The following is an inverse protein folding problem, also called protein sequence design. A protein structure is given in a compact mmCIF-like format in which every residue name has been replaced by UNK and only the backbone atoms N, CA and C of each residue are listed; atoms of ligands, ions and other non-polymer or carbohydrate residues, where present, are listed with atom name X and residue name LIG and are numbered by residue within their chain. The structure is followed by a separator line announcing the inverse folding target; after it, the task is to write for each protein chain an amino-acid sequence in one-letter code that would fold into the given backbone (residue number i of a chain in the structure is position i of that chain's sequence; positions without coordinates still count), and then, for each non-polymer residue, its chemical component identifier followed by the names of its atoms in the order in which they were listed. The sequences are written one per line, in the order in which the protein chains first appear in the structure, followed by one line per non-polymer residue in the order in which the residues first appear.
data_IF_808498988978
#
_entry.id   IF_808498988978
#
_cell.length_a   1.000
_cell.length_b   1.000
_cell.length_c   1.000
_cell.angle_alpha   90.00
_cell.angle_beta   90.00
_cell.angle_gamma   90.00
#
_symmetry.space_group_name_H-M   'P 1'
#
loop_
_entity.id
_entity.type
_entity.pdbx_description
1 polymer ?
#
# COMPACT_ATOMS: atom_id res chain seq x y z
N UNK A 1 -11.05 47.13 -16.68
CA UNK A 1 -10.31 46.31 -15.88
C UNK A 1 -10.50 45.05 -17.09
N UNK A 2 -9.61 44.37 -17.01
CA UNK A 2 -9.66 42.82 -17.90
C UNK A 2 -9.86 41.85 -16.77
N UNK A 3 -11.29 41.32 -17.19
CA UNK A 3 -11.90 40.25 -16.09
C UNK A 3 -10.76 38.98 -16.63
N UNK A 4 -10.80 37.96 -15.43
CA UNK A 4 -10.12 36.99 -15.63
C UNK A 4 -10.30 35.95 -16.93
N UNK A 5 -11.56 35.99 -17.51
CA UNK A 5 -12.20 35.40 -18.31
C UNK A 5 -12.95 36.32 -19.68
N UNK A 6 -12.73 36.39 -21.07
CA UNK A 6 -13.36 37.13 -21.71
C UNK A 6 -15.28 37.16 -21.28
N UNK A 7 -15.64 38.46 -21.74
CA UNK A 7 -17.06 38.25 -21.33
C UNK A 7 -18.24 37.51 -22.48
N UNK A 8 -17.50 37.19 -23.30
CA UNK A 8 -18.16 36.87 -24.28
C UNK A 8 -18.59 35.33 -23.94
N UNK A 9 -17.41 34.65 -23.36
CA UNK A 9 -17.41 33.01 -22.73
C UNK A 9 -18.19 32.99 -21.60
N UNK A 10 -17.97 33.80 -20.75
CA UNK A 10 -18.72 33.82 -19.30
C UNK A 10 -20.22 33.94 -20.15
N UNK A 11 -20.62 34.98 -20.77
CA UNK A 11 -22.21 35.06 -21.82
C UNK A 11 -22.40 33.53 -21.97
N UNK A 12 -21.75 32.82 -22.77
CA UNK A 12 -21.94 31.73 -23.18
C UNK A 12 -22.00 30.59 -22.21
N UNK A 13 -21.17 30.58 -21.32
CA UNK A 13 -20.90 29.33 -20.22
C UNK A 13 -22.45 29.53 -19.19
N UNK A 14 -22.68 30.44 -19.09
CA UNK A 14 -24.31 30.98 -18.05
C UNK A 14 -25.35 31.05 -18.94
N UNK A 15 -25.18 30.78 -20.06
CA UNK A 15 -26.20 31.10 -20.83
C UNK A 15 -27.01 32.40 -21.15
N UNK A 16 -26.03 33.47 -20.98
CA UNK A 16 -26.77 34.93 -20.69
C UNK A 16 -26.45 35.95 -21.53
N UNK A 17 -27.06 36.93 -21.92
CA UNK A 17 -26.53 37.94 -22.60
C UNK A 17 -25.16 38.09 -22.22
N UNK A 18 -24.23 38.96 -22.97
CA UNK A 18 -22.99 39.73 -22.97
C UNK A 18 -23.07 41.04 -21.75
N UNK A 19 -24.23 41.88 -22.15
CA UNK A 19 -24.48 43.23 -21.54
C UNK A 19 -25.32 42.42 -20.07
N UNK A 20 -25.53 41.15 -19.83
CA UNK A 20 -26.39 40.40 -18.50
C UNK A 20 -24.84 40.20 -17.76
N UNK A 21 -23.91 39.80 -18.30
CA UNK A 21 -23.36 39.66 -17.89
C UNK A 21 -21.75 41.20 -17.25
N UNK A 22 -21.45 41.62 -18.11
CA UNK A 22 -21.23 42.83 -17.93
C UNK A 22 -21.91 43.78 -16.75
N UNK A 23 -22.92 43.61 -16.11
CA UNK A 23 -23.98 44.74 -15.25
C UNK A 23 -23.69 43.87 -14.60
N UNK A 24 -23.60 42.47 -14.42
CA UNK A 24 -23.69 41.33 -13.01
C UNK A 24 -21.91 41.80 -12.45
N UNK A 25 -21.24 42.28 -13.56
CA UNK A 25 -19.39 41.95 -13.01
C UNK A 25 -19.26 43.61 -12.45
N UNK A 26 -19.89 43.96 -12.90
CA UNK A 26 -19.65 45.90 -12.49
C UNK A 26 -21.16 46.13 -11.46
N UNK A 27 -21.82 45.21 -11.14
CA UNK A 27 -22.23 45.16 -10.02
C UNK A 27 -23.73 46.70 -9.84
N UNK A 28 -24.08 46.58 -11.54
CA UNK A 28 -25.20 47.09 -12.04
C UNK A 28 -26.46 46.77 -11.26
N UNK A 29 -26.99 47.76 -11.17
CA UNK A 29 -28.62 47.80 -10.79
C UNK A 29 -29.41 46.76 -12.07
N UNK A 30 -30.75 45.86 -11.71
CA UNK A 30 -31.80 45.50 -12.85
C UNK A 30 -31.48 43.67 -13.12
N UNK A 31 -30.68 42.98 -12.56
CA UNK A 31 -30.14 42.03 -12.55
C UNK A 31 -31.15 40.52 -11.51
N UNK A 32 -31.57 40.04 -11.65
CA UNK A 32 -32.05 39.23 -10.76
C UNK A 32 -31.12 38.56 -10.01
N UNK A 33 -31.36 37.79 -8.78
CA UNK A 33 -30.54 37.52 -7.56
C UNK A 33 -30.38 35.59 -8.80
N UNK A 34 -31.33 34.96 -9.69
CA UNK A 34 -31.39 34.09 -10.02
C UNK A 34 -29.93 34.09 -11.18
N UNK A 35 -30.00 35.48 -11.99
CA UNK A 35 -29.31 35.11 -13.44
C UNK A 35 -27.75 35.68 -12.76
N UNK A 36 -27.37 36.51 -11.71
CA UNK A 36 -26.52 36.91 -10.82
C UNK A 36 -25.88 35.51 -10.50
N UNK A 37 -26.88 34.46 -9.74
CA UNK A 37 -25.70 32.94 -9.54
C UNK A 37 -25.42 32.90 -11.19
N UNK A 38 -26.17 32.53 -11.55
CA UNK A 38 -25.98 31.76 -13.13
C UNK A 38 -24.33 32.27 -13.51
N UNK A 39 -24.49 33.73 -13.61
CA UNK A 39 -23.24 33.88 -13.36
C UNK A 39 -21.90 33.71 -13.00
N UNK A 40 -22.47 33.98 -11.86
CA UNK A 40 -21.55 33.33 -10.63
C UNK A 40 -20.93 32.21 -10.70
N UNK A 41 -22.18 31.08 -10.92
CA UNK A 41 -21.50 29.68 -11.19
C UNK A 41 -21.44 29.53 -12.32
N UNK A 42 -21.09 30.26 -13.04
CA UNK A 42 -20.24 30.14 -14.49
C UNK A 42 -18.91 30.29 -14.33
N UNK A 43 -18.75 31.47 -13.55
CA UNK A 43 -16.90 31.68 -13.35
C UNK A 43 -16.30 30.97 -12.79
N UNK A 44 -17.01 29.91 -11.79
CA UNK A 44 -16.73 29.09 -11.04
C UNK A 44 -16.29 27.79 -11.61
N UNK A 45 -17.39 27.60 -12.45
CA UNK A 45 -16.97 26.64 -13.52
C UNK A 45 -15.84 26.90 -14.60
N UNK A 46 -15.87 27.77 -15.29
CA UNK A 46 -14.40 28.38 -15.84
C UNK A 46 -12.85 28.46 -15.31
N UNK A 47 -13.27 28.76 -14.10
CA UNK A 47 -11.97 28.81 -13.22
C UNK A 47 -11.88 26.99 -13.00
N UNK A 48 -12.65 26.51 -12.82
CA UNK A 48 -12.14 24.88 -12.59
C UNK A 48 -11.76 24.67 -13.84
N UNK A 49 -12.25 24.70 -14.77
CA UNK A 49 -11.84 24.07 -16.48
C UNK A 49 -10.34 24.79 -16.42
N UNK A 50 -9.81 25.70 -16.30
CA UNK A 50 -8.55 26.72 -16.69
C UNK A 50 -7.45 25.87 -15.50
N UNK A 51 -7.68 25.59 -14.01
CA UNK A 51 -7.13 24.76 -13.24
C UNK A 51 -6.81 23.70 -13.94
N UNK A 52 -7.84 22.79 -14.28
CA UNK A 52 -7.70 21.43 -15.12
C UNK A 52 -6.74 21.28 -16.28
N UNK A 53 -6.58 22.47 -17.19
CA UNK A 53 -6.04 22.31 -18.00
C UNK A 53 -4.39 22.25 -17.81
N UNK A 54 -4.52 23.67 -16.80
CA UNK A 54 -2.86 24.26 -16.10
C UNK A 54 -2.28 23.23 -15.21
N UNK A 55 -2.99 22.37 -14.46
CA UNK A 55 -2.78 20.91 -14.13
C UNK A 55 -1.96 19.81 -15.16
N UNK A 56 -2.92 19.76 -16.14
CA UNK A 56 -2.25 18.57 -16.92
C UNK A 56 -1.04 19.40 -17.60
N UNK A 57 -0.71 20.62 -17.82
CA UNK A 57 0.95 20.43 -18.27
C UNK A 57 2.31 20.61 -16.93
N UNK A 58 1.59 20.33 -15.65
CA UNK A 58 2.73 20.24 -14.43
C UNK A 58 3.29 18.94 -14.79
N UNK A 59 4.89 18.94 -14.10
CA UNK A 59 5.30 17.79 -14.38
C UNK A 59 5.82 17.42 -13.07
N UNK A 60 5.26 16.35 -12.19
CA UNK A 60 5.26 16.07 -10.76
C UNK A 60 6.61 14.75 -11.23
N UNK A 61 7.51 14.70 -10.13
CA UNK A 61 8.38 13.46 -9.79
C UNK A 61 8.41 12.97 -8.57
N UNK A 62 7.96 11.59 -8.13
CA UNK A 62 7.47 11.20 -7.37
C UNK A 62 8.45 10.06 -7.36
N UNK A 63 9.11 9.83 -5.95
CA UNK A 63 9.98 8.66 -5.51
C UNK A 63 9.68 7.01 -4.89
N UNK A 64 9.78 6.02 -5.19
CA UNK A 64 9.56 5.52 -4.53
C UNK A 64 11.04 4.67 -4.01
N UNK A 65 11.08 4.42 -2.95
CA UNK A 65 12.28 3.89 -2.03
C UNK A 65 12.01 2.69 -0.98
N UNK A 66 11.89 1.63 -1.66
CA UNK A 66 11.22 0.27 -1.08
C UNK A 66 12.35 -0.50 -0.77
N UNK A 67 12.41 -1.19 0.23
CA UNK A 67 13.07 -2.13 0.94
C UNK A 67 12.15 -3.20 1.11
N UNK A 68 12.49 -4.17 -0.60
CA UNK A 68 11.50 -5.35 -0.49
C UNK A 68 12.31 -6.08 -1.47
N UNK A 69 11.48 -7.73 -1.51
CA UNK A 69 12.31 -8.59 -2.24
C UNK A 69 11.66 -8.21 -4.15
N UNK A 70 12.52 -8.88 -4.55
CA UNK A 70 12.49 -8.63 -6.33
C UNK A 70 10.78 -8.49 -7.16
N UNK A 71 9.96 -9.42 -6.27
CA UNK A 71 8.84 -10.31 -6.46
C UNK A 71 7.92 -9.45 -5.81
N UNK A 72 7.83 -8.67 -4.87
CA UNK A 72 6.55 -7.76 -4.32
C UNK A 72 7.02 -6.23 -4.88
N UNK A 73 8.34 -5.85 -5.25
CA UNK A 73 8.67 -3.88 -6.02
C UNK A 73 8.46 -4.45 -7.10
N UNK A 74 8.30 -5.57 -8.28
CA UNK A 74 7.81 -5.25 -9.19
C UNK A 74 5.82 -5.10 -9.40
N UNK A 75 5.73 -5.78 -8.36
CA UNK A 75 3.94 -5.15 -8.11
C UNK A 75 3.35 -4.15 -8.14
N UNK A 76 4.52 -3.21 -6.80
CA UNK A 76 4.30 -2.03 -6.65
C UNK A 76 4.50 -0.99 -8.13
N UNK A 77 5.63 -1.68 -8.64
CA UNK A 77 5.80 -0.80 -9.99
C UNK A 77 4.89 -1.40 -10.91
N UNK A 78 4.12 -1.96 -11.12
CA UNK A 78 2.79 -2.14 -12.00
C UNK A 78 1.99 -1.28 -11.67
N UNK A 79 1.74 -1.88 -10.60
CA UNK A 79 0.35 -0.97 -9.53
C UNK A 79 0.14 0.57 -10.00
N UNK A 80 1.72 1.23 -9.61
CA UNK A 80 1.86 2.76 -9.89
C UNK A 80 1.94 3.13 -11.90
N UNK A 81 2.37 2.44 -12.35
CA UNK A 81 2.47 2.32 -14.62
C UNK A 81 0.96 2.23 -14.60
N UNK A 82 0.08 1.69 -13.97
CA UNK A 82 -1.47 1.15 -14.09
C UNK A 82 -1.84 2.86 -13.94
N UNK A 83 -1.91 3.11 -12.54
CA UNK A 83 -2.42 4.35 -12.03
C UNK A 83 -1.90 5.74 -12.85
N UNK A 84 -0.78 5.05 -12.91
CA UNK A 84 -0.12 6.96 -13.78
C UNK A 84 -1.15 6.98 -15.42
N UNK A 85 -1.26 5.39 -15.65
CA UNK A 85 -2.47 5.64 -17.14
C UNK A 85 -3.96 6.75 -16.60
N UNK A 86 -4.16 6.31 -15.63
CA UNK A 86 -5.80 6.68 -15.21
C UNK A 86 -5.53 8.24 -14.32
N UNK A 87 -4.20 8.32 -13.70
CA UNK A 87 -4.39 9.89 -13.64
C UNK A 87 -4.08 10.96 -14.58
N UNK A 88 -5.00 11.92 -14.62
CA UNK A 88 -4.93 12.41 -16.03
C UNK A 88 -4.50 14.33 -15.42
N UNK A 89 -4.63 14.43 -14.42
CA UNK A 89 -4.70 16.02 -13.57
C UNK A 89 -2.95 16.37 -14.02
N UNK A 90 -1.74 15.57 -13.55
CA UNK A 90 -0.86 15.27 -14.19
C UNK A 90 0.35 14.97 -14.67
N UNK A 91 1.42 15.57 -15.37
CA UNK A 91 2.23 13.99 -16.21
C UNK A 91 3.13 14.06 -14.82
N UNK A 92 2.94 12.96 -14.37
CA UNK A 92 4.01 12.02 -13.21
C UNK A 92 5.06 11.48 -13.50
N UNK A 93 6.33 11.19 -13.32
CA UNK A 93 7.67 11.02 -13.51
C UNK A 93 7.80 10.08 -12.26
N UNK A 94 7.77 9.02 -12.20
CA UNK A 94 8.28 7.70 -11.09
C UNK A 94 9.37 7.66 -11.31
N UNK A 95 9.74 7.85 -9.80
CA UNK A 95 11.39 7.28 -9.79
C UNK A 95 11.43 6.49 -8.99
N UNK A 96 11.58 5.07 -9.10
CA UNK A 96 11.95 3.94 -8.43
C UNK A 96 13.39 3.32 -8.13
N UNK A 97 13.83 3.19 -6.85
CA UNK A 97 14.83 2.99 -6.12
C UNK A 97 14.07 1.51 -5.11
N UNK A 98 14.66 0.29 -5.46
CA UNK A 98 14.24 -0.95 -5.31
C UNK A 98 15.44 -1.80 -4.66
N UNK A 99 15.65 -1.93 -3.59
CA UNK A 99 16.35 -3.29 -2.77
C UNK A 99 15.79 -4.20 -1.85
N UNK A 100 16.46 -5.10 -1.66
CA UNK A 100 16.08 -6.26 -0.92
C UNK A 100 16.37 -6.03 0.57
N UNK A 101 17.66 -5.57 0.30
CA UNK A 101 18.09 -5.49 1.68
C UNK A 101 18.57 -3.63 1.74
N UNK A 102 18.52 -3.03 2.67
CA UNK A 102 19.60 -1.48 2.35
C UNK A 102 19.54 -1.27 3.56
N UNK A 103 21.09 -1.04 4.37
CA UNK A 103 21.29 -0.51 5.70
C UNK A 103 21.29 0.89 5.77
N UNK A 104 21.30 1.08 6.76
CA UNK A 104 20.17 2.49 7.89
C UNK A 104 21.09 3.98 6.78
N UNK A 105 22.73 3.64 6.70
CA UNK A 105 23.81 4.45 6.18
C UNK A 105 22.87 4.56 4.18
N UNK A 106 22.60 3.13 3.69
CA UNK A 106 22.43 3.30 2.45
C UNK A 106 20.87 3.94 2.58
N UNK A 107 20.17 4.11 3.31
CA UNK A 107 18.47 4.57 3.14
C UNK A 107 18.75 5.97 3.07
N UNK A 108 19.36 6.28 4.16
CA UNK A 108 19.61 8.10 4.47
C UNK A 108 20.60 8.75 3.80
N UNK A 109 21.28 7.66 3.09
CA UNK A 109 22.46 7.99 1.83
C UNK A 109 21.24 8.43 0.23
N UNK A 110 20.05 7.68 0.42
CA UNK A 110 19.40 7.62 -0.37
C UNK A 110 18.22 9.07 -0.50
N UNK A 111 17.76 8.87 1.03
CA UNK A 111 16.75 10.28 0.63
C UNK A 111 17.50 11.42 0.82
N UNK A 112 18.83 11.35 1.37
CA UNK A 112 19.83 13.16 0.92
C UNK A 112 19.84 13.58 -0.53
N UNK A 113 19.72 11.78 -1.63
CA UNK A 113 19.88 12.35 -2.70
C UNK A 113 18.58 12.78 -3.44
N UNK A 114 17.86 12.05 -3.03
CA UNK A 114 16.19 13.27 -3.00
C UNK A 114 16.14 14.16 -2.50
N UNK A 115 16.45 14.61 -1.79
CA UNK A 115 16.28 16.10 -1.34
C UNK A 115 17.50 17.06 -2.09
N UNK A 116 18.62 16.64 -2.20
CA UNK A 116 19.03 17.50 -3.33
C UNK A 116 18.78 17.46 -4.69
N UNK A 117 18.35 16.21 -5.19
CA UNK A 117 17.70 16.47 -6.18
C UNK A 117 16.31 17.25 -6.58
N UNK A 118 15.43 17.16 -5.35
CA UNK A 118 14.55 17.86 -5.15
C UNK A 118 13.16 16.75 -5.91
N UNK A 119 12.01 16.63 -5.10
CA UNK A 119 10.80 15.78 -5.35
C UNK A 119 9.54 16.28 -5.11
N UNK A 120 8.66 15.79 -5.70
CA UNK A 120 7.56 16.21 -5.52
C UNK A 120 6.79 15.32 -4.37
N UNK A 121 7.33 14.35 -4.26
CA UNK A 121 6.85 13.46 -3.37
C UNK A 121 7.29 12.12 -2.74
N UNK A 122 6.99 11.27 -1.70
CA UNK A 122 8.40 10.26 -1.64
C UNK A 122 7.19 9.27 -1.09
N UNK A 123 7.36 7.89 -1.80
CA UNK A 123 6.69 7.11 -0.99
C UNK A 123 7.95 5.78 -0.48
N UNK A 124 7.64 5.51 1.14
CA UNK A 124 8.77 5.26 1.36
C UNK A 124 8.38 3.40 2.30
N UNK A 125 8.89 2.24 1.72
CA UNK A 125 8.81 0.70 2.47
C UNK A 125 10.15 0.95 2.74
N UNK A 126 10.32 1.29 3.82
CA UNK A 126 11.48 0.69 5.29
C UNK A 126 11.46 0.36 6.27
N UNK A 127 12.14 -0.09 7.18
CA UNK A 127 12.42 -0.22 8.22
C UNK A 127 12.50 0.67 9.46
N UNK A 128 11.23 0.96 10.57
CA UNK A 128 11.04 1.94 11.21
C UNK A 128 12.88 2.91 12.51
N UNK A 129 13.37 3.65 12.23
CA UNK A 129 14.60 3.72 12.69
C UNK A 129 14.63 5.25 12.86
N UNK A 130 15.09 5.47 13.95
CA UNK A 130 14.74 7.22 15.01
C UNK A 130 15.54 7.73 13.53
N UNK A 131 16.51 7.43 12.79
CA UNK A 131 17.60 8.42 12.13
C UNK A 131 16.84 8.73 10.42
N UNK A 132 15.35 7.44 10.18
CA UNK A 132 14.63 7.74 9.13
C UNK A 132 13.84 8.88 9.53
N UNK A 133 13.50 8.75 10.87
CA UNK A 133 12.13 9.98 11.40
C UNK A 133 12.92 11.27 10.99
N UNK A 134 14.24 11.36 11.52
CA UNK A 134 14.87 13.12 11.28
C UNK A 134 14.71 13.37 9.72
N UNK A 135 15.23 11.91 9.25
CA UNK A 135 15.15 12.24 7.00
C UNK A 135 13.97 12.61 6.83
N UNK A 136 12.67 11.74 7.49
CA UNK A 136 11.62 12.52 6.94
C UNK A 136 10.71 13.63 7.42
N UNK A 137 11.25 13.99 8.74
CA UNK A 137 11.10 15.71 9.34
C UNK A 137 12.07 16.73 8.20
N UNK A 138 12.76 16.73 7.83
CA UNK A 138 13.62 17.21 6.73
C UNK A 138 12.93 17.48 5.28
N UNK A 139 13.01 16.36 4.83
CA UNK A 139 11.84 15.94 3.82
C UNK A 139 10.49 17.11 3.89
N UNK A 140 10.14 16.62 4.85
CA UNK A 140 8.57 17.85 5.26
C UNK A 140 9.04 18.91 5.41
N UNK A 141 10.03 19.25 6.45
CA UNK A 141 10.45 21.02 6.38
C UNK A 141 10.83 21.32 5.22
N UNK A 142 10.91 20.68 3.89
CA UNK A 142 11.23 21.55 2.58
C UNK A 142 9.94 21.02 1.14
N UNK A 143 8.69 20.80 2.27
CA UNK A 143 7.43 20.35 1.98
C UNK A 143 6.83 19.52 0.68
N UNK A 144 7.89 18.25 1.00
CA UNK A 144 8.18 17.03 0.22
C UNK A 144 7.05 16.54 1.15
N UNK A 145 5.86 16.14 0.59
CA UNK A 145 5.05 14.95 1.56
C UNK A 145 5.85 13.54 1.27
N UNK A 146 5.28 13.01 2.36
CA UNK A 146 6.08 11.64 2.60
C UNK A 146 4.85 10.42 2.61
N UNK A 147 4.99 9.38 1.81
CA UNK A 147 3.89 8.54 2.37
C UNK A 147 4.65 7.43 2.61
N UNK A 148 4.46 6.34 3.76
CA UNK A 148 4.47 4.60 4.13
C UNK A 148 3.85 4.21 3.24
N UNK A 149 4.58 2.72 2.69
CA UNK A 149 3.86 1.82 2.23
C UNK A 149 3.82 0.64 3.23
N UNK A 150 2.93 -0.22 3.63
CA UNK A 150 2.95 -1.75 3.91
C UNK A 150 3.45 -1.69 5.17
N UNK A 151 4.53 -0.93 5.62
CA UNK A 151 5.39 -0.89 6.77
C UNK A 151 4.87 0.53 7.24
N UNK A 152 4.45 0.63 9.02
CA UNK A 152 3.98 1.86 9.08
C UNK A 152 5.69 2.39 9.77
N UNK A 153 5.21 4.16 9.20
CA UNK A 153 7.00 5.01 10.63
C UNK A 153 5.59 6.35 11.46
N UNK A 154 5.04 5.25 12.44
CA UNK A 154 3.50 6.65 12.73
C UNK A 154 4.63 7.62 13.67
N UNK A 155 5.78 7.57 14.38
CA UNK A 155 6.18 8.66 15.20
C UNK A 155 6.67 9.35 13.94
N UNK A 156 6.83 9.25 12.70
CA UNK A 156 7.52 10.63 11.33
C UNK A 156 6.42 11.89 11.16
N UNK A 157 6.98 12.35 10.60
CA UNK A 157 6.14 13.71 10.10
C UNK A 157 5.73 13.29 8.42
N UNK A 158 5.41 11.67 8.47
CA UNK A 158 4.69 11.33 7.28
C UNK A 158 3.15 12.44 7.21
N UNK A 159 2.67 11.87 5.73
CA UNK A 159 1.64 12.68 5.65
C UNK A 159 0.57 11.55 5.77
N UNK A 160 0.42 10.25 5.48
CA UNK A 160 -0.58 9.32 5.29
C UNK A 160 0.64 7.77 5.17
N UNK A 161 0.39 6.80 5.81
CA UNK A 161 -0.12 5.61 5.72
C UNK A 161 -0.70 4.57 4.96
N UNK A 162 -0.20 3.94 3.82
CA UNK A 162 -0.90 3.04 2.84
C UNK A 162 -0.51 1.51 2.88
N UNK A 163 -1.49 0.71 3.23
CA UNK A 163 -1.47 -0.22 3.33
C UNK A 163 -2.58 -1.43 4.26
N UNK A 164 -2.52 -2.93 4.66
CA UNK A 164 -3.36 -2.75 5.64
C UNK A 164 -3.19 -3.01 7.21
N UNK A 165 -3.99 -3.15 7.97
CA UNK A 165 -4.16 -3.49 8.86
C UNK A 165 -3.10 -4.55 9.78
N UNK A 166 -1.79 -4.42 9.50
CA UNK A 166 -1.04 -5.43 10.17
C UNK A 166 -1.01 -6.36 10.86
N UNK A 167 -1.52 -6.15 12.46
CA UNK A 167 -2.02 -6.72 13.42
C UNK A 167 -3.88 -7.27 13.44
N UNK A 168 -4.63 -6.33 12.80
CA UNK A 168 -5.74 -7.16 12.48
C UNK A 168 -5.44 -8.37 11.56
N UNK A 169 -4.70 -8.46 10.38
CA UNK A 169 -4.10 -9.33 9.01
C UNK A 169 -3.75 -10.69 10.19
N UNK A 170 -2.94 -10.51 10.74
CA UNK A 170 -2.31 -11.47 12.16
C UNK A 170 -3.21 -12.35 12.83
N UNK A 171 -4.76 -11.43 13.43
CA UNK A 171 -5.74 -11.95 13.77
C UNK A 171 -6.62 -12.88 12.92
N UNK A 172 -7.01 -12.04 11.71
CA UNK A 172 -7.68 -13.01 10.82
C UNK A 172 -6.75 -14.48 10.01
N UNK A 173 -5.62 -14.21 9.91
CA UNK A 173 -4.61 -15.40 9.91
C UNK A 173 -5.01 -16.57 11.15
N UNK A 174 -4.70 -15.63 12.13
CA UNK A 174 -4.83 -17.15 13.35
C UNK A 174 -6.52 -17.81 13.22
N UNK A 175 -7.38 -16.96 12.98
CA UNK A 175 -8.99 -17.54 12.84
C UNK A 175 -8.68 -18.37 11.76
N UNK A 176 -8.42 -18.06 10.30
CA UNK A 176 -8.34 -19.15 9.07
C UNK A 176 -7.60 -20.51 9.60
N UNK A 177 -6.29 -20.56 10.54
CA UNK A 177 -5.83 -21.86 10.98
C UNK A 177 -6.80 -22.10 11.91
N UNK A 178 -6.96 -21.70 13.25
CA UNK A 178 -8.25 -22.12 13.98
C UNK A 178 -9.67 -23.04 13.61
N UNK A 179 -9.98 -22.48 12.16
CA UNK A 179 -10.98 -23.08 11.59
C UNK A 179 -10.69 -24.53 10.64
N UNK A 180 -9.57 -24.10 10.53
CA UNK A 180 -9.28 -25.13 9.41
C UNK A 180 -8.23 -26.37 10.33
N UNK A 181 -8.34 -26.36 11.06
CA UNK A 181 -8.12 -27.50 11.87
C UNK A 181 -8.64 -28.23 12.47
N UNK A 182 -8.80 -28.84 13.34
CA UNK A 182 -10.22 -29.91 13.41
C UNK A 182 -10.20 -29.78 15.00
N UNK A 183 -11.30 -29.87 15.94
CA UNK A 183 -11.37 -29.83 16.76
C UNK A 183 -11.23 -30.60 18.32
N UNK A 184 -11.16 -31.69 17.79
CA UNK A 184 -9.93 -33.09 18.42
C UNK A 184 -9.06 -32.62 18.05
N UNK A 185 -8.09 -31.99 16.92
CA UNK A 185 -6.99 -32.14 17.13
C UNK A 185 -6.37 -31.52 18.41
N UNK A 186 -5.92 -32.14 19.57
CA UNK A 186 -5.32 -32.11 20.91
C UNK A 186 -3.85 -31.66 21.22
N UNK A 187 -3.47 -31.34 19.79
CA UNK A 187 -1.75 -30.95 20.06
C UNK A 187 -1.14 -31.15 18.47
N UNK A 188 -0.02 -30.12 18.16
CA UNK A 188 0.69 -29.49 17.32
C UNK A 188 1.47 -28.37 17.25
N UNK A 189 2.04 -28.12 16.09
CA UNK A 189 2.74 -26.97 16.57
C UNK A 189 2.21 -25.71 14.66
N UNK A 190 2.33 -25.22 14.99
CA UNK A 190 2.04 -23.91 14.41
C UNK A 190 3.48 -22.94 14.07
N UNK A 191 4.23 -23.31 12.54
CA UNK A 191 4.87 -22.68 11.93
C UNK A 191 4.99 -21.41 11.50
N UNK A 192 6.32 -20.30 11.99
CA UNK A 192 5.62 -18.89 11.99
C UNK A 192 7.01 -18.59 11.09
N UNK A 193 6.90 -17.50 9.91
CA UNK A 193 8.20 -17.42 9.55
C UNK A 193 7.87 -16.12 8.91
N UNK A 194 8.98 -15.41 9.52
CA UNK A 194 9.50 -13.87 9.37
C UNK A 194 10.71 -13.61 8.11
N UNK A 195 10.75 -12.75 7.67
CA UNK A 195 11.67 -12.28 6.52
C UNK A 195 12.26 -11.32 6.96
N UNK A 196 12.51 -10.49 8.14
CA UNK A 196 13.49 -10.03 8.88
C UNK A 196 12.37 -9.74 10.65
N UNK A 197 13.60 -9.67 11.30
CA UNK A 197 12.55 -8.81 12.36
C UNK A 197 12.11 -7.91 12.86
N UNK A 198 13.02 -6.50 11.75
CA UNK A 198 13.11 -5.24 11.98
C UNK A 198 11.86 -4.53 11.12
N UNK A 199 10.99 -5.24 10.52
CA UNK A 199 10.03 -4.87 9.20
C UNK A 199 8.78 -4.65 11.44
N UNK A 200 8.59 -3.58 10.94
CA UNK A 200 7.72 -3.61 12.05
C UNK A 200 5.97 -4.04 11.51
N UNK A 201 5.61 -3.76 10.22
CA UNK A 201 4.71 -4.72 9.37
C UNK A 201 4.62 -6.24 9.66
N UNK A 202 5.51 -6.77 10.04
CA UNK A 202 6.02 -8.51 10.23
C UNK A 202 5.71 -8.36 11.76
N UNK A 203 5.79 -7.50 12.46
CA UNK A 203 5.90 -7.82 13.76
C UNK A 203 4.68 -7.49 14.43
N UNK A 204 3.94 -6.69 14.10
CA UNK A 204 2.25 -6.32 13.97
C UNK A 204 1.73 -7.50 13.59
N UNK A 205 2.13 -7.71 12.32
CA UNK A 205 0.93 -9.90 11.89
C UNK A 205 1.08 -10.92 13.19
N UNK A 206 2.75 -10.76 13.47
CA UNK A 206 2.96 -11.85 13.96
C UNK A 206 2.52 -11.74 15.46
N UNK A 207 2.58 -10.66 16.15
CA UNK A 207 1.59 -10.28 17.51
C UNK A 207 0.25 -10.31 17.89
N UNK A 208 -0.26 -9.97 16.72
CA UNK A 208 -1.99 -9.90 15.98
C UNK A 208 -2.49 -11.45 16.29
N UNK A 209 -1.45 -12.13 15.39
CA UNK A 209 -1.58 -13.58 14.98
C UNK A 209 -0.97 -14.70 16.60
N UNK A 210 -0.16 -14.19 17.11
CA UNK A 210 0.26 -14.59 18.13
C UNK A 210 -1.06 -14.75 19.74
N UNK A 211 -1.26 -13.41 19.74
CA UNK A 211 -2.86 -13.43 20.89
C UNK A 211 -3.86 -13.90 20.46
N UNK A 212 -4.25 -14.10 19.18
CA UNK A 212 -5.37 -14.52 18.79
C UNK A 212 -5.54 -16.45 18.76
N UNK A 213 -4.58 -16.84 18.24
CA UNK A 213 -4.31 -18.25 18.54
C UNK A 213 -4.12 -18.72 19.50
N UNK A 214 -3.12 -18.24 20.50
CA UNK A 214 -3.27 -18.49 22.16
C UNK A 214 -4.53 -18.64 22.42
N UNK A 215 -6.01 -17.61 22.18
CA UNK A 215 -7.08 -17.80 22.79
C UNK A 215 -7.75 -18.55 22.30
N UNK A 216 -7.82 -18.49 20.48
CA UNK A 216 -8.85 -19.56 19.85
C UNK A 216 -7.92 -20.83 19.92
N UNK A 217 -6.90 -21.87 20.61
CA UNK A 217 -6.02 -22.57 20.15
C UNK A 217 -5.27 -23.05 21.15
N UNK A 218 -5.51 -22.81 22.84
CA UNK A 218 -4.30 -22.98 23.64
C UNK A 218 -3.54 -23.94 23.70
N UNK A 219 -3.89 -25.37 22.67
CA UNK A 219 -3.12 -26.56 23.40
C UNK A 219 -2.40 -26.29 21.79
N UNK A 220 -2.08 -25.61 20.96
CA UNK A 220 -1.06 -25.38 19.93
C UNK A 220 0.18 -24.72 19.85
N UNK A 221 1.08 -25.47 20.24
CA UNK A 221 2.66 -24.68 20.41
C UNK A 221 2.69 -24.03 19.05
N UNK A 222 3.72 -22.86 19.44
CA UNK A 222 4.07 -22.12 18.72
C UNK A 222 5.61 -22.05 18.16
N UNK A 223 5.48 -22.36 16.88
CA UNK A 223 7.50 -22.43 16.67
C UNK A 223 7.67 -21.31 15.74
N UNK A 224 8.47 -20.75 16.07
CA UNK A 224 8.84 -19.02 16.16
C UNK A 224 10.24 -19.23 15.14
N UNK A 225 9.74 -18.91 13.71
CA UNK A 225 11.24 -18.88 13.30
C UNK A 225 12.13 -17.71 12.88
N UNK A 226 11.74 -16.49 13.28
CA UNK A 226 12.05 -15.12 13.64
C UNK A 226 13.07 -15.28 14.31
N UNK A 227 14.34 -14.63 13.58
CA UNK A 227 15.58 -14.44 14.41
C UNK A 227 17.03 -14.70 13.97
N UNK A 228 17.11 -15.21 13.15
CA UNK A 228 19.05 -15.70 12.48
C UNK A 228 18.55 -15.06 11.38
N UNK A 229 18.88 -13.74 10.93
CA UNK A 229 20.02 -13.12 10.12
C UNK A 229 19.29 -13.24 8.56
N UNK A 230 18.26 -12.80 8.12
CA UNK A 230 17.96 -11.78 6.92
C UNK A 230 18.16 -12.00 5.62
N UNK A 231 18.13 -13.61 5.64
CA UNK A 231 18.31 -13.96 4.37
C UNK A 231 17.21 -15.61 3.88
N UNK A 232 16.98 -15.60 2.76
CA UNK A 232 15.55 -16.15 2.35
C UNK A 232 16.43 -17.21 2.18
N UNK A 233 18.17 -17.57 2.69
CA UNK A 233 18.72 -18.64 2.60
C UNK A 233 18.49 -19.21 4.01
N UNK A 234 18.90 -18.07 5.13
CA UNK A 234 19.25 -18.69 6.27
C UNK A 234 17.82 -18.86 6.83
N UNK A 235 16.37 -19.00 6.56
CA UNK A 235 15.26 -19.29 6.78
C UNK A 235 15.31 -20.75 6.38
N UNK A 236 15.89 -21.17 5.48
CA UNK A 236 15.31 -22.17 4.89
C UNK A 236 16.64 -23.59 5.27
N UNK A 237 17.74 -22.61 5.74
CA UNK A 237 18.24 -23.36 6.57
C UNK A 237 17.99 -24.09 7.97
N UNK A 238 17.80 -23.10 8.39
CA UNK A 238 17.20 -23.22 10.19
C UNK A 238 15.69 -24.32 9.89
N UNK A 239 15.09 -24.03 8.78
CA UNK A 239 13.85 -25.05 8.91
C UNK A 239 14.85 -26.47 8.39
N UNK A 240 15.53 -26.44 7.70
CA UNK A 240 15.91 -27.89 7.39
C UNK A 240 16.90 -28.45 8.84
N UNK A 241 17.24 -27.66 9.64
CA UNK A 241 17.95 -27.84 10.88
C UNK A 241 16.91 -28.45 12.21
N UNK A 242 15.86 -27.52 11.86
CA UNK A 242 14.76 -28.07 13.07
C UNK A 242 13.78 -28.76 12.50
N UNK A 243 13.20 -29.35 11.22
CA UNK A 243 12.37 -30.50 10.81
C UNK A 243 12.33 -31.48 11.34
N UNK A 244 13.87 -32.03 11.65
CA UNK A 244 14.04 -33.25 12.36
C UNK A 244 13.74 -33.93 13.61
N UNK A 245 13.70 -32.65 14.03
CA UNK A 245 13.23 -33.16 16.05
C UNK A 245 11.63 -32.19 16.00
N UNK A 246 11.00 -32.02 15.11
CA UNK A 246 9.72 -31.32 14.92
C UNK A 246 8.84 -32.13 13.91
N UNK A 247 7.90 -33.27 13.85
CA UNK A 247 7.30 -33.72 13.38
C UNK A 247 5.39 -33.48 13.12
N UNK A 248 5.48 -32.24 14.20
CA UNK A 248 3.95 -32.47 14.42
C UNK A 248 3.11 -31.16 13.84
N UNK A 249 4.13 -30.44 12.83
CA UNK A 249 3.90 -29.09 12.16
C UNK A 249 2.26 -29.20 11.27
N UNK A 250 1.27 -28.70 11.97
CA UNK A 250 -0.34 -28.96 11.49
C UNK A 250 -0.47 -27.59 11.03
N UNK A 251 0.06 -26.74 10.72
CA UNK A 251 0.02 -25.11 10.18
C UNK A 251 1.23 -24.65 10.01
N UNK A 252 1.17 -23.53 9.11
CA UNK A 252 2.20 -22.34 8.79
C UNK A 252 1.41 -21.09 8.50
N UNK A 253 1.85 -19.88 9.21
CA UNK A 253 1.41 -18.95 9.24
C UNK A 253 2.97 -18.12 8.62
N UNK A 254 2.93 -17.60 7.21
CA UNK A 254 4.13 -17.36 6.50
C UNK A 254 3.78 -15.66 6.05
N UNK A 255 4.42 -15.09 7.14
CA UNK A 255 4.21 -13.36 7.53
C UNK A 255 5.16 -12.93 6.58
N UNK A 256 6.65 -12.93 6.14
CA UNK A 256 7.44 -12.90 5.35
C UNK A 256 7.71 -13.41 4.02
N UNK A 257 6.61 -14.31 3.67
CA UNK A 257 6.32 -14.79 2.40
C UNK A 257 7.95 -15.87 2.42
N UNK A 258 8.32 -16.38 1.10
CA UNK A 258 9.17 -17.42 0.44
C UNK A 258 8.62 -18.66 0.82
N UNK A 259 7.50 -18.85 0.45
CA UNK A 259 6.27 -19.55 0.54
C UNK A 259 6.51 -20.83 -0.12
N UNK A 260 7.05 -21.18 -1.61
CA UNK A 260 7.98 -22.02 -2.23
C UNK A 260 8.78 -22.91 -1.89
N UNK A 261 10.14 -22.50 -1.00
CA UNK A 261 11.56 -22.88 -0.83
C UNK A 261 10.71 -23.57 1.20
N UNK A 262 9.32 -23.03 2.07
CA UNK A 262 9.12 -23.52 2.77
C UNK A 262 8.64 -24.27 2.57
N UNK A 263 7.04 -24.74 1.26
CA UNK A 263 6.79 -26.02 1.19
C UNK A 263 7.59 -27.24 0.74
N UNK A 264 8.65 -26.76 -0.13
CA UNK A 264 9.82 -27.61 -0.95
C UNK A 264 10.51 -28.31 0.39
N UNK A 265 10.80 -27.60 1.47
CA UNK A 265 11.24 -27.99 2.80
C UNK A 265 10.74 -29.12 3.51
N UNK A 266 9.38 -28.34 3.75
CA UNK A 266 8.40 -29.38 4.55
C UNK A 266 8.38 -30.41 3.71
N UNK A 267 8.33 -30.78 2.19
CA UNK A 267 8.13 -31.56 1.68
C UNK A 267 9.14 -32.64 1.56
N UNK A 268 10.53 -32.14 1.99
CA UNK A 268 11.63 -33.32 1.96
C UNK A 268 11.41 -33.85 3.12
N UNK A 269 10.54 -33.53 4.28
CA UNK A 269 10.28 -34.09 5.35
C UNK A 269 9.19 -34.97 5.66
N UNK A 270 8.18 -35.17 4.35
CA UNK A 270 7.15 -35.49 4.75
C UNK A 270 6.14 -34.94 5.35
N UNK A 271 6.30 -33.38 5.52
CA UNK A 271 5.42 -32.72 6.50
C UNK A 271 4.55 -32.08 5.57
N UNK A 272 3.18 -32.09 5.88
CA UNK A 272 1.47 -31.66 4.98
C UNK A 272 1.06 -31.39 6.42
N UNK A 273 1.33 -29.66 6.31
CA UNK A 273 0.35 -28.74 7.39
C UNK A 273 -1.04 -29.18 6.91
N UNK A 274 -1.86 -29.45 7.73
CA UNK A 274 -3.38 -28.85 7.19
C UNK A 274 -3.93 -27.18 6.90
N UNK A 275 -3.34 -26.76 7.04
CA UNK A 275 -3.56 -25.30 6.77
C UNK A 275 -1.94 -24.32 6.51
N UNK A 276 -2.17 -23.91 5.64
CA UNK A 276 -0.77 -22.98 5.14
C UNK A 276 -1.66 -21.61 4.90
N UNK A 277 -1.12 -20.06 6.02
CA UNK A 277 -1.62 -19.06 5.72
C UNK A 277 -0.25 -17.88 4.99
N UNK A 278 -0.60 -17.31 3.84
CA UNK A 278 0.53 -16.32 3.52
C UNK A 278 -0.02 -15.37 3.54
N UNK A 279 0.42 -14.63 2.73
CA UNK A 279 0.69 -12.91 2.26
C UNK A 279 1.05 -12.66 1.02
N UNK A 280 0.54 -11.32 0.22
CA UNK A 280 0.18 -11.09 -1.00
C UNK A 280 0.02 -12.26 -1.86
N UNK A 281 -0.71 -11.76 -3.28
CA UNK A 281 -1.12 -12.48 -4.47
C UNK A 281 0.07 -12.72 -5.28
N UNK A 282 1.28 -12.63 -5.48
CA UNK A 282 1.83 -12.72 -6.05
C UNK A 282 2.11 -13.98 -7.53
N UNK A 283 2.71 -14.01 -7.96
CA UNK A 283 2.66 -15.12 -9.33
C UNK A 283 2.85 -16.65 -8.71
N UNK A 284 4.26 -16.55 -7.48
CA UNK A 284 4.44 -17.53 -6.96
C UNK A 284 3.42 -18.16 -6.13
N UNK A 285 2.31 -17.48 -5.46
CA UNK A 285 1.31 -17.39 -4.73
C UNK A 285 -0.08 -17.85 -5.02
N UNK A 286 -0.08 -17.53 -6.46
CA UNK A 286 -1.56 -17.67 -7.18
C UNK A 286 -0.83 -19.22 -7.60
N UNK A 287 0.09 -19.89 -7.94
CA UNK A 287 0.60 -20.89 -8.37
C UNK A 287 0.64 -22.23 -7.67
N UNK A 288 0.65 -21.52 -6.10
CA UNK A 288 0.70 -22.47 -4.74
C UNK A 288 -0.86 -22.73 -4.94
N UNK A 289 -1.62 -21.70 -4.80
CA UNK A 289 -3.48 -21.69 -4.09
C UNK A 289 -3.75 -22.83 -5.58
N UNK A 290 -3.52 -22.46 -7.00
CA UNK A 290 -3.96 -23.56 -8.03
C UNK A 290 -3.92 -24.74 -7.82
N UNK A 291 -2.29 -25.16 -7.38
CA UNK A 291 -1.95 -26.42 -6.84
C UNK A 291 -2.62 -26.85 -5.52
N UNK A 292 -2.89 -25.94 -4.60
CA UNK A 292 -3.90 -26.05 -3.24
C UNK A 292 -2.80 -26.40 -2.38
N UNK A 293 -1.05 -26.21 -2.40
CA UNK A 293 -0.22 -26.26 -1.55
C UNK A 293 -0.49 -24.83 -0.36
N UNK A 294 -1.19 -24.30 -0.53
CA UNK A 294 -1.62 -22.88 -0.16
C UNK A 294 -2.92 -22.88 0.29
N UNK A 295 -3.75 -22.93 1.87
CA UNK A 295 -4.85 -22.73 1.85
C UNK A 295 -5.72 -20.94 1.62
N UNK A 296 -4.51 -20.31 1.87
CA UNK A 296 -5.09 -18.82 2.34
C UNK A 296 -4.61 -17.57 2.10
N UNK A 297 -4.20 -16.97 1.21
CA UNK A 297 -3.64 -15.88 1.11
C UNK A 297 -4.33 -14.59 1.13
N UNK A 298 -3.82 -13.46 2.11
CA UNK A 298 -4.31 -12.57 2.53
C UNK A 298 -3.80 -11.51 1.63
N UNK A 299 -4.52 -10.65 1.24
CA UNK A 299 -3.55 -9.94 -0.17
C UNK A 299 -4.80 -8.37 0.17
N UNK A 300 -3.73 -7.00 0.17
CA UNK A 300 -4.57 -5.71 -0.05
C UNK A 300 -4.33 -5.55 -1.44
N UNK A 301 -5.41 -4.58 -2.09
CA UNK A 301 -5.24 -4.65 -3.31
C UNK A 301 -4.49 -3.27 -3.93
N UNK A 302 -3.06 -3.84 -3.90
CA UNK A 302 -1.91 -2.69 -4.41
C UNK A 302 -2.43 -1.27 -5.48
N UNK A 303 -3.46 -1.83 -5.98
CA UNK A 303 -4.00 -0.92 -7.03
C UNK A 303 -4.66 0.61 -6.29
N UNK A 304 -5.58 -0.01 -5.25
CA UNK A 304 -6.17 0.83 -4.58
C UNK A 304 -5.40 1.76 -3.61
N UNK A 305 -4.12 1.30 -3.36
CA UNK A 305 -2.93 1.70 -2.29
C UNK A 305 -2.63 2.69 -3.18
N UNK A 306 -1.94 2.45 -4.21
CA UNK A 306 -1.34 3.97 -5.46
C UNK A 306 -2.40 4.66 -5.80
N UNK A 307 -3.38 3.90 -5.56
CA UNK A 307 -4.74 5.39 -6.50
C UNK A 307 -4.99 6.43 -4.93
N UNK A 308 -4.55 5.85 -3.80
CA UNK A 308 -4.91 6.51 -2.58
C UNK A 308 -3.55 7.29 -2.89
N UNK A 309 -2.19 6.66 -2.42
CA UNK A 309 -0.82 7.21 -2.92
C UNK A 309 -1.08 8.58 -3.82
N UNK A 310 -1.38 8.43 -4.98
CA UNK A 310 -1.08 9.63 -5.72
C UNK A 310 -2.48 10.26 -5.29
N UNK A 311 -3.57 10.30 -5.32
CA UNK A 311 -4.61 11.37 -4.40
C UNK A 311 -4.12 11.87 -3.53
N UNK A 312 -3.45 11.52 -2.26
CA UNK A 312 -2.63 12.29 -1.32
C UNK A 312 -1.91 13.14 -1.64
N UNK A 313 -0.68 12.75 -2.57
CA UNK A 313 0.41 13.70 -3.42
C UNK A 313 -0.41 15.12 -4.20
N UNK A 314 -1.14 14.40 -4.84
CA UNK A 314 -1.49 15.37 -6.03
C UNK A 314 -2.91 16.41 -4.84
N UNK A 315 -2.91 15.91 -3.77
CA UNK A 315 -3.60 17.27 -2.74
C UNK A 315 -2.53 17.58 -2.22
N UNK A 316 -1.96 17.01 -1.89
CA UNK A 316 -0.20 18.27 -1.54
C UNK A 316 -0.04 18.98 -1.96
N UNK A 317 -0.05 18.97 -3.47
CA UNK A 317 0.06 19.84 -4.73
C UNK A 317 -1.31 20.57 -5.34
N UNK A 318 -2.08 20.99 -4.65
CA UNK A 318 -3.84 21.27 -4.98
C UNK A 318 -4.00 20.95 -6.29
N UNK A 319 -3.82 19.50 -6.91
CA UNK A 319 -4.33 19.05 -7.94
C UNK A 319 -5.53 17.88 -7.97
N UNK A 320 -5.86 17.97 -7.09
CA UNK A 320 -7.46 17.06 -6.43
C UNK A 320 -8.30 17.75 -5.52
N UNK A 321 -9.44 17.96 -6.47
CA UNK A 321 -10.55 18.27 -4.91
C UNK A 321 -10.79 17.45 -3.95
N UNK A 322 -11.15 18.18 -2.88
CA UNK A 322 -12.01 17.68 -1.79
C UNK A 322 -12.62 16.71 -1.73
N UNK A 323 -13.10 15.76 -2.64
CA UNK A 323 -14.36 15.12 -2.58
C UNK A 323 -13.66 13.13 -1.88
N UNK A 324 -13.66 13.20 -1.13
CA UNK A 324 -13.80 11.79 0.25
C UNK A 324 -12.96 11.77 1.03
N UNK A 325 -12.82 11.37 1.79
CA UNK A 325 -11.75 10.95 2.91
C UNK A 325 -11.35 9.36 2.55
N UNK A 326 -10.33 9.84 2.07
CA UNK A 326 -9.39 8.43 1.75
C UNK A 326 -9.47 7.40 3.00
N UNK A 327 -9.91 6.15 2.39
CA UNK A 327 -9.88 5.13 3.40
C UNK A 327 -8.66 4.94 4.44
N UNK A 328 -8.55 5.48 5.24
CA UNK A 328 -7.05 5.04 6.19
C UNK A 328 -7.02 3.72 6.25
N UNK A 329 -5.93 2.91 5.17
CA UNK A 329 -5.97 1.43 5.43
C UNK A 329 -6.48 1.08 4.00
N UNK A 330 -5.99 -0.58 3.82
CA UNK A 330 -6.11 -0.93 2.75
C UNK A 330 -7.47 -2.34 3.57
N UNK A 331 -8.49 -2.55 2.81
CA UNK A 331 -9.28 -3.80 3.07
C UNK A 331 -8.22 -5.47 2.42
N UNK A 332 -8.62 -5.97 3.84
CA UNK A 332 -8.13 -7.24 3.77
C UNK A 332 -8.71 -8.05 3.02
N UNK A 333 -8.23 -8.57 2.04
CA UNK A 333 -8.84 -9.86 1.22
C UNK A 333 -8.23 -10.56 1.18
N UNK A 334 -9.10 -12.10 1.34
CA UNK A 334 -9.30 -13.22 1.94
C UNK A 334 -9.12 -14.02 0.74
N UNK A 335 -7.73 -14.97 -0.10
CA UNK A 335 -7.96 -15.60 -1.35
C UNK A 335 -7.56 -16.75 -1.44
N UNK A 336 -8.70 -18.21 -1.69
CA UNK A 336 -8.81 -19.15 -1.82
C UNK A 336 -8.07 -19.68 -2.74
N UNK A 337 -7.78 -21.01 -3.24
CA UNK A 337 -7.79 -21.85 -4.37
C UNK A 337 -8.77 -21.85 -5.60
N UNK A 338 -9.96 -21.31 -5.01
CA UNK A 338 -11.07 -21.14 -5.92
C UNK A 338 -11.22 -19.43 -6.59
N UNK A 339 -10.45 -18.42 -6.10
CA UNK A 339 -10.64 -17.34 -6.26
C UNK A 339 -9.18 -17.65 -8.04
N UNK A 340 -8.64 -18.33 -7.93
CA UNK A 340 -7.89 -18.45 -8.94
C UNK A 340 -7.86 -20.17 -10.28
N UNK A 341 -8.64 -21.01 -9.46
CA UNK A 341 -8.79 -22.06 -10.45
C UNK A 341 -9.56 -21.38 -11.23
N UNK A 342 -9.13 -20.96 -12.29
CA UNK A 342 -10.07 -20.72 -13.68
C UNK A 342 -10.51 -22.17 -14.40
N UNK A 343 -11.87 -22.50 -14.42
CA UNK A 343 -12.42 -22.91 -14.58
C UNK A 343 -12.11 -25.19 -15.01
N UNK A 344 -12.23 -25.92 -14.42
CA UNK A 344 -12.09 -26.82 -15.02
C UNK A 344 -13.47 -26.67 -16.55
N UNK A 345 -12.85 -26.49 -17.93
CA UNK A 345 -13.57 -26.35 -18.77
C UNK A 345 -13.02 -26.95 -20.00
#
# INVERSE_FOLDING_TARGET
MTHRFPVKEIALQSGTSVATVDRVLHGRQNVSPQTRRRVMDALNELEGQEQQLSARGRRLFFDFLVEAPKRFSSEIRQAVEREIQTTRTAVIRPRFLFQEQMSDEQCLAHLERIIQRGSHGVCLKVRDRPAIHEAIAELAAKKIPILTLFTDIPQSKRLAYLGMDNEKAGKIAAYLISQSLPKEASKGSVLLTRSHEEFVGEEERARGFTAAIKSLRPELDLLDMSGAAGLHQSTIEQLRAMLPDQPDIVAVYSIGGGNRAIIECLDQFDIHPVCFVAHDLDKSNHSLLTREKIQYVLHDRLQDDMAAAFHHLLRAHNLCPEISPSPTGSEIHIIVPAHVSDGLG
#
